data_IF_583906550244
#
_entry.id   IF_583906550244
#
_cell.length_a   1.000
_cell.length_b   1.000
_cell.length_c   1.000
_cell.angle_alpha   90.00
_cell.angle_beta   90.00
_cell.angle_gamma   90.00
#
_symmetry.space_group_name_H-M   'P 1'
#
loop_
_entity.id
_entity.type
_entity.pdbx_description
1 polymer ?
#
# COMPACT_ATOMS: atom_id res chain seq x y z
N UNK A 1 56.75 -30.98 -1.91
CA UNK A 1 56.27 -29.52 -1.62
C UNK A 1 55.63 -28.36 -1.80
N UNK A 2 54.39 -28.76 -1.36
CA UNK A 2 54.02 -27.53 -0.79
C UNK A 2 54.50 -26.04 -1.38
N UNK A 3 53.28 -25.06 -1.53
CA UNK A 3 51.69 -24.95 -1.72
C UNK A 3 51.45 -23.62 -2.24
N UNK A 4 50.71 -22.81 -2.76
CA UNK A 4 50.43 -21.65 -2.92
C UNK A 4 49.10 -21.59 -3.94
N UNK A 5 48.19 -21.57 -3.00
CA UNK A 5 47.04 -21.17 -3.92
C UNK A 5 46.34 -19.72 -3.39
N UNK A 6 45.97 -19.10 -4.05
CA UNK A 6 45.75 -17.46 -3.49
C UNK A 6 44.60 -17.34 -4.39
N UNK A 7 43.53 -17.57 -3.32
CA UNK A 7 41.63 -17.40 -3.62
C UNK A 7 41.24 -16.07 -4.19
N UNK A 8 41.34 -16.14 -5.63
CA UNK A 8 40.54 -14.50 -5.77
C UNK A 8 38.66 -14.90 -5.58
N UNK A 9 38.78 -14.05 -4.33
CA UNK A 9 37.42 -13.41 -3.64
C UNK A 9 36.08 -12.93 -4.81
N UNK A 10 35.68 -14.15 -5.54
CA UNK A 10 34.41 -13.55 -6.21
C UNK A 10 33.27 -12.75 -5.43
N UNK A 11 33.15 -11.64 -5.14
CA UNK A 11 31.74 -11.15 -4.91
C UNK A 11 31.02 -11.59 -5.66
N UNK A 12 30.25 -12.46 -5.49
CA UNK A 12 28.83 -13.07 -6.06
C UNK A 12 28.06 -12.18 -5.60
N UNK A 13 27.95 -10.34 -6.34
CA UNK A 13 27.18 -9.83 -6.20
C UNK A 13 25.56 -10.76 -6.53
N UNK A 14 24.75 -11.13 -6.10
CA UNK A 14 23.33 -11.88 -5.90
C UNK A 14 22.53 -10.44 -6.50
N UNK A 15 22.55 -10.53 -7.95
CA UNK A 15 21.17 -9.83 -8.54
C UNK A 15 20.17 -10.37 -7.84
N UNK A 16 19.91 -8.76 -7.14
CA UNK A 16 18.19 -8.76 -6.66
C UNK A 16 17.40 -9.11 -7.86
N UNK A 17 16.93 -10.79 -6.85
CA UNK A 17 15.70 -11.21 -7.21
C UNK A 17 14.55 -9.55 -7.00
N UNK A 18 14.40 -8.89 -8.30
CA UNK A 18 13.30 -8.45 -8.71
C UNK A 18 12.02 -8.83 -9.10
N UNK A 19 11.31 -9.46 -7.97
CA UNK A 19 10.37 -10.53 -8.14
C UNK A 19 9.79 -9.88 -9.21
N UNK A 20 8.34 -10.86 -9.92
CA UNK A 20 8.06 -9.89 -11.28
C UNK A 20 7.10 -8.46 -11.02
N UNK A 21 7.81 -7.55 -11.35
CA UNK A 21 7.08 -6.34 -10.97
C UNK A 21 5.18 -6.78 -10.98
N UNK A 22 4.41 -6.33 -9.88
CA UNK A 22 3.52 -6.61 -9.73
C UNK A 22 2.27 -5.62 -11.06
N UNK A 23 1.05 -6.64 -11.34
CA UNK A 23 0.57 -6.30 -12.58
C UNK A 23 0.10 -4.19 -12.68
N UNK A 24 0.02 -3.89 -13.96
CA UNK A 24 -0.35 -2.55 -13.84
C UNK A 24 -1.20 -2.42 -12.62
N UNK A 25 -1.42 -1.27 -12.00
CA UNK A 25 -2.58 -0.71 -11.22
C UNK A 25 -3.95 -0.83 -12.15
N UNK A 26 -4.58 -1.84 -11.87
CA UNK A 26 -5.82 -1.91 -11.95
C UNK A 26 -6.28 -0.79 -10.84
N UNK A 27 -7.32 0.17 -11.02
CA UNK A 27 -7.49 0.79 -9.83
C UNK A 27 -7.49 0.97 -8.48
N UNK A 28 -7.39 1.73 -7.54
CA UNK A 28 -7.72 1.31 -5.89
C UNK A 28 -6.19 0.04 -4.93
N UNK A 29 -6.84 -0.06 -4.02
CA UNK A 29 -6.21 -1.42 -3.28
C UNK A 29 -6.23 -2.78 -3.80
N UNK A 30 -5.08 -3.48 -3.48
CA UNK A 30 -4.82 -4.58 -4.19
C UNK A 30 -5.71 -5.64 -3.40
N UNK A 31 -6.03 -6.62 -3.74
CA UNK A 31 -6.73 -8.07 -3.06
C UNK A 31 -5.88 -8.58 -3.21
N UNK A 32 -5.22 -9.04 -1.75
CA UNK A 32 -4.33 -9.71 -1.47
C UNK A 32 -4.83 -10.95 -0.04
N UNK A 33 -4.87 -12.22 -0.44
CA UNK A 33 -5.56 -13.16 0.63
C UNK A 33 -5.61 -13.01 2.04
N UNK A 34 -7.26 -12.60 2.15
CA UNK A 34 -7.24 -12.38 3.54
C UNK A 34 -7.82 -10.58 3.50
N UNK A 35 -7.41 -9.99 2.82
CA UNK A 35 -7.59 -8.40 3.19
C UNK A 35 -7.09 -7.94 1.94
N UNK A 36 -6.39 -6.50 1.89
CA UNK A 36 -6.47 -5.79 0.80
C UNK A 36 -4.97 -4.58 0.81
N UNK A 37 -4.23 -4.87 0.00
CA UNK A 37 -2.60 -3.71 0.09
C UNK A 37 -3.05 -3.03 -0.53
N UNK A 38 -3.41 -1.19 0.12
CA UNK A 38 -3.37 -0.47 0.01
C UNK A 38 -2.21 0.63 -0.17
N UNK A 39 -1.95 1.18 -0.93
CA UNK A 39 -0.63 2.24 -1.87
C UNK A 39 -1.02 3.55 -2.40
N UNK A 40 -0.41 4.62 -1.80
CA UNK A 40 -0.18 5.98 -1.82
C UNK A 40 0.81 6.42 -1.99
N UNK A 41 0.90 7.17 -3.47
CA UNK A 41 2.14 7.97 -3.93
C UNK A 41 2.12 9.22 -3.35
N UNK A 42 3.26 9.51 -2.67
CA UNK A 42 3.65 10.59 -2.22
C UNK A 42 4.64 10.98 -1.91
N UNK A 43 5.50 11.71 -2.55
CA UNK A 43 7.11 11.90 -2.35
C UNK A 43 7.48 12.97 -1.36
N UNK A 44 6.55 14.01 -1.14
CA UNK A 44 6.55 14.89 -0.28
C UNK A 44 5.95 14.54 1.03
N UNK A 45 5.44 13.29 1.27
CA UNK A 45 4.52 12.87 2.60
C UNK A 45 5.68 13.11 3.33
N UNK A 46 5.28 13.20 4.38
CA UNK A 46 6.09 12.89 6.16
C UNK A 46 5.84 11.53 6.84
N UNK A 47 4.12 11.57 6.55
CA UNK A 47 3.54 10.55 7.59
C UNK A 47 2.03 10.22 6.57
N UNK A 48 1.95 9.55 6.12
CA UNK A 48 0.69 8.69 5.68
C UNK A 48 -0.30 7.95 6.30
N UNK A 49 -1.58 7.59 7.02
CA UNK A 49 -2.16 7.30 7.78
C UNK A 49 -3.64 6.49 6.54
N UNK A 50 -3.58 5.44 6.64
CA UNK A 50 -5.20 4.89 6.56
C UNK A 50 -5.97 4.84 7.32
N UNK A 51 -7.59 5.41 6.72
CA UNK A 51 -8.57 5.83 7.27
C UNK A 51 -9.72 5.37 6.67
N UNK A 52 -10.71 4.58 7.40
CA UNK A 52 -12.01 4.20 6.47
C UNK A 52 -12.72 3.29 7.62
N UNK A 53 -14.17 2.69 7.20
CA UNK A 53 -15.12 2.39 7.96
C UNK A 53 -14.34 1.35 8.95
N UNK A 54 -13.48 0.69 8.45
CA UNK A 54 -12.51 -0.47 9.68
C UNK A 54 -11.95 -0.19 10.21
N UNK A 55 -11.56 0.97 10.79
CA UNK A 55 -10.69 1.37 11.94
C UNK A 55 -11.95 2.71 12.12
N UNK A 56 -12.89 3.19 12.09
CA UNK A 56 -13.80 4.30 12.56
C UNK A 56 -13.15 5.97 12.31
N UNK A 57 -12.64 5.50 11.07
CA UNK A 57 -12.36 7.05 10.46
C UNK A 57 -11.30 7.55 11.59
N UNK A 58 -10.46 6.57 12.13
CA UNK A 58 -9.54 7.08 13.14
C UNK A 58 -7.66 7.95 12.41
N UNK A 59 -7.97 9.04 12.55
CA UNK A 59 -6.61 9.65 11.66
C UNK A 59 -5.58 9.29 11.92
N UNK A 60 -4.74 8.02 12.93
CA UNK A 60 -3.61 7.99 13.69
C UNK A 60 -3.67 6.76 14.00
N UNK A 61 -4.30 5.94 13.84
CA UNK A 61 -4.28 4.59 14.46
C UNK A 61 -3.48 3.69 13.22
N UNK A 62 -3.36 3.44 11.87
CA UNK A 62 -2.68 2.97 10.99
C UNK A 62 -1.75 3.64 10.14
N UNK A 63 -0.82 4.04 10.30
CA UNK A 63 0.01 4.56 9.38
C UNK A 63 0.64 3.24 8.57
N UNK A 64 0.99 4.10 7.20
CA UNK A 64 1.53 3.41 6.28
C UNK A 64 3.03 3.74 5.91
N UNK A 65 3.64 2.60 5.63
CA UNK A 65 5.01 2.42 5.16
C UNK A 65 5.74 2.74 3.87
N UNK A 66 6.90 3.17 4.20
CA UNK A 66 7.37 3.86 2.95
C UNK A 66 9.24 3.76 3.25
N UNK A 67 9.58 2.44 3.65
CA UNK A 67 10.52 1.67 4.10
C UNK A 67 12.18 2.13 2.64
N UNK A 68 11.63 2.44 1.37
CA UNK A 68 12.86 2.50 0.67
C UNK A 68 13.12 3.88 0.39
N UNK A 69 11.94 4.83 0.66
CA UNK A 69 12.04 5.98 0.50
C UNK A 69 11.67 6.71 -0.89
N UNK A 70 11.41 5.99 -1.52
CA UNK A 70 10.84 6.24 -3.05
C UNK A 70 9.12 7.05 -2.98
N UNK A 71 8.67 7.08 -2.22
CA UNK A 71 7.21 7.91 -2.17
C UNK A 71 6.17 7.34 -2.42
N UNK A 72 6.53 5.61 -2.09
CA UNK A 72 5.25 4.88 -2.06
C UNK A 72 4.96 3.95 -1.34
N UNK A 73 4.05 4.40 -0.22
CA UNK A 73 3.45 4.29 0.96
C UNK A 73 2.40 3.26 0.79
N UNK A 74 2.78 2.07 1.82
CA UNK A 74 2.08 0.69 1.71
C UNK A 74 1.35 0.37 2.74
N UNK A 75 0.43 -0.09 3.36
CA UNK A 75 -0.07 -0.89 4.41
C UNK A 75 -1.05 -1.66 3.86
N UNK A 76 -0.80 -3.59 4.48
CA UNK A 76 -1.80 -4.61 4.12
C UNK A 76 -2.90 -4.38 5.39
N UNK A 77 -4.34 -4.76 5.04
CA UNK A 77 -5.33 -4.18 5.86
C UNK A 77 -6.17 -5.81 5.96
N UNK A 78 -6.10 -6.03 6.93
CA UNK A 78 -7.20 -7.62 6.75
C UNK A 78 -8.54 -7.28 6.69
N UNK A 79 -9.54 -7.62 5.64
CA UNK A 79 -10.91 -7.06 5.18
C UNK A 79 -11.29 -8.64 4.93
N UNK A 80 -12.71 -8.70 5.01
CA UNK A 80 -13.54 -9.61 4.62
C UNK A 80 -14.23 -9.04 3.91
N UNK A 81 -15.02 -10.03 2.97
CA UNK A 81 -16.35 -9.87 1.78
C UNK A 81 -17.00 -8.32 2.43
N UNK A 82 -17.31 -7.35 1.71
CA UNK A 82 -17.96 -6.04 2.54
C UNK A 82 -17.96 -5.05 1.22
N UNK A 83 -18.25 -3.69 1.74
CA UNK A 83 -18.04 -2.68 1.08
C UNK A 83 -17.82 -1.20 2.31
N UNK A 84 -16.48 -0.73 1.91
CA UNK A 84 -15.65 -0.03 2.47
C UNK A 84 -15.12 0.99 2.10
N UNK A 85 -15.89 2.38 2.65
CA UNK A 85 -15.26 3.53 2.77
C UNK A 85 -14.00 4.24 3.35
N UNK A 86 -13.04 4.76 2.04
CA UNK A 86 -11.59 5.08 3.07
C UNK A 86 -10.93 6.15 1.92
N UNK A 87 -10.12 6.68 2.41
CA UNK A 87 -9.04 7.63 2.55
C UNK A 87 -8.07 7.39 2.96
N UNK A 88 -6.90 8.15 2.64
CA UNK A 88 -5.40 9.02 3.40
C UNK A 88 -5.64 10.53 3.90
N UNK A 89 -4.90 10.01 5.56
CA UNK A 89 -4.79 11.20 5.62
C UNK A 89 -3.00 11.35 6.06
N UNK A 90 -2.68 12.74 4.96
CA UNK A 90 -1.46 13.06 4.88
C UNK A 90 -0.80 14.13 5.90
N UNK A 91 0.12 13.79 6.33
CA UNK A 91 0.72 14.98 7.64
C UNK A 91 -0.03 15.50 8.82
N UNK A 92 -1.25 14.39 9.01
CA UNK A 92 -2.26 14.91 9.75
C UNK A 92 -3.05 15.45 9.57
N UNK A 93 -3.39 15.78 8.43
CA UNK A 93 -3.79 17.78 7.84
C UNK A 93 -4.90 17.03 6.60
N UNK A 94 -4.14 16.45 5.33
CA UNK A 94 -4.77 16.22 4.36
C UNK A 94 -5.89 15.61 4.57
N UNK A 95 -6.79 14.99 3.66
CA UNK A 95 -7.42 13.94 3.83
C UNK A 95 -7.73 13.96 2.33
N UNK A 96 -7.10 13.09 1.98
CA UNK A 96 -6.75 12.47 0.36
C UNK A 96 -7.57 11.47 -0.17
N UNK A 97 -8.81 11.01 -1.06
CA UNK A 97 -9.37 9.99 -1.94
C UNK A 97 -8.17 9.48 -2.24
N UNK A 98 -8.31 8.03 -2.63
CA UNK A 98 -7.15 7.53 -3.32
C UNK A 98 -7.54 7.72 -4.88
N UNK A 99 -6.16 8.36 -5.52
CA UNK A 99 -6.58 9.58 -6.87
C UNK A 99 -6.26 8.02 -8.06
N UNK A 100 -6.31 7.00 -7.55
CA UNK A 100 -5.67 5.70 -7.94
C UNK A 100 -6.93 4.97 -8.17
N UNK A 101 -8.31 5.71 -7.62
CA UNK A 101 -9.37 4.63 -7.92
C UNK A 101 -10.87 5.02 -7.72
N UNK A 102 -10.93 5.03 -9.06
CA UNK A 102 -12.67 5.40 -9.79
C UNK A 102 -13.23 4.98 -8.99
N UNK A 103 -13.67 4.26 -7.90
CA UNK A 103 -14.76 4.10 -7.51
C UNK A 103 -15.21 4.79 -6.32
N UNK A 104 -15.62 5.75 -5.95
CA UNK A 104 -16.09 6.81 -5.32
C UNK A 104 -16.95 6.91 -4.43
N UNK A 105 -17.45 7.76 -3.87
CA UNK A 105 -18.75 7.73 -3.53
C UNK A 105 -18.62 9.73 -2.18
N UNK A 106 -19.89 10.09 -2.25
CA UNK A 106 -19.64 11.25 -1.94
C UNK A 106 -19.62 10.90 -0.06
N UNK A 107 -18.73 12.19 0.26
CA UNK A 107 -18.34 12.33 1.61
C UNK A 107 -19.15 12.97 2.46
N UNK A 108 -19.74 13.87 1.99
CA UNK A 108 -21.06 14.42 3.05
C UNK A 108 -20.87 15.60 3.39
N UNK A 109 -19.53 16.06 2.82
CA UNK A 109 -18.78 17.62 2.62
C UNK A 109 -17.85 18.09 2.05
N UNK A 110 -18.62 17.95 0.56
CA UNK A 110 -18.41 18.55 -0.53
C UNK A 110 -17.05 17.83 -0.99
N UNK A 111 -16.72 16.92 -0.71
CA UNK A 111 -15.81 15.92 -1.13
C UNK A 111 -16.08 14.60 -1.34
N UNK A 112 -15.03 13.83 -1.58
CA UNK A 112 -15.24 12.47 -2.18
C UNK A 112 -14.29 11.02 -1.46
N UNK A 113 -14.63 10.03 -0.81
CA UNK A 113 -14.26 8.83 -0.04
C UNK A 113 -13.77 7.84 -1.48
N UNK A 114 -13.11 7.04 -1.21
CA UNK A 114 -12.55 5.99 -2.20
C UNK A 114 -13.71 4.79 -1.41
N UNK A 115 -13.75 4.07 -2.53
CA UNK A 115 -14.60 2.59 -2.07
C UNK A 115 -13.97 1.06 -2.52
N UNK A 116 -13.74 0.55 -1.53
CA UNK A 116 -12.93 -0.74 -1.98
C UNK A 116 -14.47 -1.93 -1.90
N UNK A 117 -14.31 -2.52 -2.69
CA UNK A 117 -15.62 -3.55 -2.31
C UNK A 117 -14.52 -5.07 -2.54
N UNK A 118 -14.76 -5.47 -1.49
CA UNK A 118 -14.45 -7.32 -1.51
C UNK A 118 -15.47 -8.13 -1.78
N UNK A 119 -15.57 -8.86 -2.94
CA UNK A 119 -16.71 -9.79 -3.92
C UNK A 119 -16.71 -10.74 -2.60
N UNK A 120 -17.99 -11.53 -1.86
CA UNK A 120 -18.15 -12.65 -1.34
C UNK A 120 -17.38 -14.06 -2.45
N UNK A 121 -16.73 -14.74 -1.59
CA UNK A 121 -16.54 -16.21 -2.24
C UNK A 121 -17.61 -16.80 -2.43
N UNK A 122 -18.57 -16.73 -2.81
CA UNK A 122 -19.37 -18.10 -3.32
C UNK A 122 -18.52 -19.24 -3.93
N UNK A 123 -18.96 -20.54 -3.15
CA UNK A 123 -18.26 -21.68 -3.64
C UNK A 123 -18.69 -22.40 -4.55
#
# INVERSE_FOLDING_TARGET
MKSGVVFAMFVLVLAGCAGPKPPPRTGGPELVGGGALFRYRNSDAKKVYLVGDFNDWAPSTDPMTDENGDGEWTLFYPLGPGRYAYKFVVDGRSWIADPTNPETEADGFDGWNSVLVIPELTP
#
